data_IF_994688878160
#
_entry.id   IF_994688878160
#
_cell.length_a   1.000
_cell.length_b   1.000
_cell.length_c   1.000
_cell.angle_alpha   90.00
_cell.angle_beta   90.00
_cell.angle_gamma   90.00
#
_symmetry.space_group_name_H-M   'P 1'
#
loop_
_entity.id
_entity.type
_entity.pdbx_description
1 polymer ?
#
# COMPACT_ATOMS: atom_id res chain seq x y z
N UNK A 1 -23.77 44.10 -20.10
CA UNK A 1 -24.03 43.46 -19.20
C UNK A 1 -24.38 41.72 -19.76
N UNK A 2 -24.95 41.67 -20.89
CA UNK A 2 -25.54 40.38 -21.97
C UNK A 2 -24.26 39.54 -22.49
N UNK A 3 -23.35 40.48 -22.36
CA UNK A 3 -21.76 39.35 -23.28
C UNK A 3 -21.48 38.76 -21.90
N UNK A 4 -21.07 39.15 -20.76
CA UNK A 4 -20.47 38.85 -19.84
C UNK A 4 -21.15 37.62 -19.28
N UNK A 5 -22.10 37.24 -18.67
CA UNK A 5 -22.96 36.63 -18.79
C UNK A 5 -23.29 35.20 -19.87
N UNK A 6 -23.54 35.66 -21.10
CA UNK A 6 -22.87 34.57 -21.82
C UNK A 6 -21.77 33.57 -21.86
N UNK A 7 -20.40 34.61 -21.85
CA UNK A 7 -18.89 33.90 -21.57
C UNK A 7 -18.76 32.90 -20.51
N UNK A 8 -19.51 33.22 -19.54
CA UNK A 8 -19.68 32.63 -18.10
C UNK A 8 -20.52 31.42 -18.43
N UNK A 9 -21.51 31.31 -18.66
CA UNK A 9 -22.73 30.00 -19.93
C UNK A 9 -21.64 29.19 -20.75
N UNK A 10 -20.99 29.48 -21.34
CA UNK A 10 -20.51 28.72 -22.14
C UNK A 10 -19.14 27.94 -21.18
N UNK A 11 -18.34 28.83 -20.61
CA UNK A 11 -17.26 28.22 -19.80
C UNK A 11 -18.08 27.70 -18.73
N UNK A 12 -19.25 27.11 -18.54
CA UNK A 12 -19.70 26.44 -17.55
C UNK A 12 -20.08 25.14 -17.93
N UNK A 13 -21.02 25.77 -19.50
CA UNK A 13 -21.00 24.46 -20.46
C UNK A 13 -19.75 23.13 -20.65
N UNK A 14 -18.80 24.06 -21.36
CA UNK A 14 -17.70 23.18 -21.14
C UNK A 14 -17.07 22.61 -20.13
N UNK A 15 -17.14 22.95 -18.84
CA UNK A 15 -16.25 22.61 -17.71
C UNK A 15 -17.52 21.16 -17.54
N UNK A 16 -18.45 21.32 -18.10
CA UNK A 16 -19.65 20.30 -17.26
C UNK A 16 -19.44 18.81 -18.45
N UNK A 17 -18.69 19.26 -19.74
CA UNK A 17 -18.86 18.21 -21.25
C UNK A 17 -17.54 17.70 -20.40
N UNK A 18 -16.18 18.69 -19.67
CA UNK A 18 -15.44 17.82 -19.50
C UNK A 18 -15.07 16.72 -18.35
N UNK A 19 -16.23 17.32 -17.25
CA UNK A 19 -16.65 16.53 -16.33
C UNK A 19 -17.32 15.36 -16.87
N UNK A 20 -18.23 15.21 -17.52
CA UNK A 20 -18.74 14.19 -18.26
C UNK A 20 -17.94 12.95 -19.04
N UNK A 21 -16.96 13.73 -19.76
CA UNK A 21 -15.56 13.28 -20.53
C UNK A 21 -14.83 12.33 -19.82
N UNK A 22 -14.33 12.88 -18.34
CA UNK A 22 -13.68 12.62 -17.39
C UNK A 22 -14.24 11.42 -16.80
N UNK A 23 -15.52 11.60 -16.33
CA UNK A 23 -16.36 10.18 -15.85
C UNK A 23 -16.45 9.39 -16.22
N UNK A 24 -16.52 9.52 -18.25
CA UNK A 24 -16.41 8.46 -18.47
C UNK A 24 -15.11 7.77 -18.67
N UNK A 25 -14.42 8.03 -18.91
CA UNK A 25 -13.10 7.44 -18.66
C UNK A 25 -12.17 6.96 -17.65
N UNK A 26 -12.91 7.62 -16.30
CA UNK A 26 -12.89 6.90 -15.11
C UNK A 26 -14.04 5.52 -15.27
N UNK A 27 -14.92 5.56 -15.95
CA UNK A 27 -15.68 4.14 -16.03
C UNK A 27 -14.83 3.12 -16.97
N UNK A 28 -14.03 3.46 -17.83
CA UNK A 28 -14.01 2.61 -18.59
C UNK A 28 -12.46 2.22 -17.98
N UNK A 29 -11.97 2.84 -17.32
CA UNK A 29 -10.50 2.55 -16.60
C UNK A 29 -11.08 1.38 -15.22
N UNK A 30 -12.54 1.68 -14.49
CA UNK A 30 -12.91 0.84 -13.68
C UNK A 30 -13.06 -0.42 -14.30
N UNK A 31 -14.13 -0.35 -15.37
CA UNK A 31 -14.58 -1.90 -15.89
C UNK A 31 -13.06 -2.66 -16.34
N UNK A 32 -12.01 -1.89 -17.26
CA UNK A 32 -10.62 -2.85 -17.31
C UNK A 32 -9.98 -3.27 -16.17
N UNK A 33 -10.08 -2.35 -15.17
CA UNK A 33 -9.35 -3.12 -14.06
C UNK A 33 -10.07 -4.37 -13.36
N UNK A 34 -11.69 -3.99 -13.31
CA UNK A 34 -12.31 -5.65 -12.87
C UNK A 34 -12.21 -6.24 -13.33
N UNK A 35 -11.99 -5.90 -14.91
CA UNK A 35 -11.70 -7.37 -15.90
C UNK A 35 -10.38 -8.21 -15.29
N UNK A 36 -9.37 -7.43 -15.35
CA UNK A 36 -8.32 -7.88 -15.04
C UNK A 36 -8.19 -8.78 -13.52
N UNK A 37 -8.87 -7.89 -12.36
CA UNK A 37 -8.84 -8.67 -11.25
C UNK A 37 -9.38 -9.89 -11.19
N UNK A 38 -10.36 -10.20 -12.44
CA UNK A 38 -11.69 -11.39 -12.49
C UNK A 38 -10.77 -12.50 -12.97
N UNK A 39 -9.44 -12.10 -13.94
CA UNK A 39 -8.62 -12.73 -14.96
C UNK A 39 -7.62 -13.44 -13.88
N UNK A 40 -7.01 -12.58 -13.09
CA UNK A 40 -6.50 -13.17 -12.39
C UNK A 40 -6.72 -13.88 -11.43
N UNK A 41 -7.62 -13.70 -10.85
CA UNK A 41 -8.10 -14.77 -9.61
C UNK A 41 -8.68 -15.82 -10.32
N UNK A 42 -9.32 -16.07 -11.81
CA UNK A 42 -9.74 -17.14 -12.73
C UNK A 42 -8.08 -18.25 -12.20
N UNK A 43 -7.34 -17.27 -13.31
CA UNK A 43 -5.37 -17.67 -13.16
C UNK A 43 -5.11 -18.14 -11.91
N UNK A 44 -5.22 -17.87 -10.93
CA UNK A 44 -5.16 -18.30 -9.25
C UNK A 44 -5.91 -19.10 -8.95
N UNK A 45 -6.72 -19.22 -9.35
CA UNK A 45 -7.82 -20.59 -9.09
C UNK A 45 -7.00 -21.75 -9.91
N UNK A 46 -6.89 -21.34 -10.90
CA UNK A 46 -6.20 -22.65 -11.42
C UNK A 46 -4.97 -23.23 -11.60
N UNK A 47 -3.97 -22.15 -11.38
CA UNK A 47 -2.98 -22.28 -10.42
C UNK A 47 -2.89 -23.57 -8.93
N UNK A 48 -3.58 -22.83 -8.21
CA UNK A 48 -4.19 -23.57 -6.82
C UNK A 48 -4.45 -25.17 -7.08
N UNK A 49 -5.63 -25.35 -8.13
CA UNK A 49 -6.05 -26.62 -8.57
C UNK A 49 -4.61 -27.61 -9.35
N UNK A 50 -3.55 -26.89 -9.89
CA UNK A 50 -2.64 -27.36 -10.46
C UNK A 50 -1.57 -27.93 -9.19
N UNK A 51 -1.64 -27.05 -8.08
CA UNK A 51 -0.66 -27.20 -6.98
C UNK A 51 -1.02 -28.10 -6.21
N UNK A 52 -2.32 -28.73 -6.24
CA UNK A 52 -3.12 -29.35 -4.93
C UNK A 52 -2.34 -30.86 -5.01
N UNK A 53 -1.75 -31.67 -6.48
CA UNK A 53 -1.26 -32.43 -6.14
C UNK A 53 0.46 -32.07 -5.08
N UNK A 54 1.08 -31.42 -5.39
CA UNK A 54 2.32 -30.49 -4.57
C UNK A 54 1.93 -30.21 -3.43
N UNK A 55 0.53 -29.91 -2.72
CA UNK A 55 0.12 -29.55 -1.69
C UNK A 55 -0.44 -31.05 -1.15
N UNK A 56 -0.82 -31.53 -1.49
CA UNK A 56 -1.07 -32.94 -0.99
C UNK A 56 0.53 -33.80 -0.67
N UNK A 57 1.38 -33.63 -1.34
CA UNK A 57 2.60 -34.26 -1.03
C UNK A 57 3.50 -34.07 -0.07
N UNK A 58 3.30 -32.68 0.14
CA UNK A 58 3.98 -31.72 1.76
C UNK A 58 2.80 -32.03 2.57
N UNK A 59 1.83 -32.36 2.39
CA UNK A 59 1.34 -32.06 3.51
C UNK A 59 0.92 -33.47 4.39
N UNK A 60 1.13 -34.76 3.31
CA UNK A 60 1.94 -36.17 3.81
C UNK A 60 3.18 -35.35 4.58
N UNK A 61 3.24 -35.50 6.24
CA UNK A 61 3.89 -36.15 7.29
C UNK A 61 3.31 -35.30 8.64
N UNK A 62 3.21 -36.21 9.59
CA UNK A 62 3.82 -37.01 10.74
C UNK A 62 3.06 -37.81 11.76
N UNK A 63 2.10 -38.20 11.00
CA UNK A 63 1.57 -39.10 12.42
C UNK A 63 1.50 -40.84 12.33
N UNK A 64 1.83 -40.80 10.58
CA UNK A 64 2.18 -42.27 10.75
C UNK A 64 3.58 -43.02 11.12
N UNK A 65 4.75 -42.60 11.53
CA UNK A 65 6.09 -42.59 11.93
C UNK A 65 5.58 -42.46 13.45
N UNK A 66 4.77 -42.40 14.09
CA UNK A 66 4.73 -41.97 15.77
C UNK A 66 4.42 -43.51 16.51
N UNK A 67 4.28 -45.24 15.88
CA UNK A 67 3.25 -46.06 15.77
C UNK A 67 4.46 -46.92 16.55
N UNK A 68 5.85 -46.89 16.05
CA UNK A 68 7.08 -47.50 16.14
C UNK A 68 8.12 -47.12 16.43
N UNK A 69 8.38 -46.51 17.71
CA UNK A 69 9.35 -47.11 18.87
C UNK A 69 9.36 -46.32 20.38
N UNK A 70 9.28 -46.82 20.79
CA UNK A 70 9.84 -46.77 22.29
C UNK A 70 9.17 -45.67 23.61
N UNK A 71 8.88 -45.80 24.25
CA UNK A 71 8.75 -45.36 25.73
C UNK A 71 10.74 -44.71 25.88
N UNK A 72 10.64 -43.56 25.96
CA UNK A 72 11.19 -42.92 26.85
C UNK A 72 10.59 -41.52 27.69
N UNK A 73 10.16 -42.24 28.55
CA UNK A 73 9.19 -40.91 29.80
C UNK A 73 10.42 -40.01 29.63
N UNK A 74 10.05 -38.13 29.12
CA UNK A 74 10.62 -37.16 29.44
C UNK A 74 9.58 -36.46 29.19
N UNK A 75 9.29 -35.91 30.30
CA UNK A 75 8.35 -34.65 30.29
C UNK A 75 8.94 -33.40 29.49
N UNK A 76 8.04 -32.66 28.20
CA UNK A 76 8.11 -31.68 28.14
C UNK A 76 6.86 -31.63 26.88
N UNK A 77 6.35 -31.28 28.29
CA UNK A 77 4.73 -30.65 28.12
C UNK A 77 4.93 -29.02 26.79
N UNK A 78 4.72 -29.32 25.70
CA UNK A 78 4.74 -28.30 24.81
C UNK A 78 2.94 -28.61 24.19
N UNK A 79 2.56 -27.14 25.00
CA UNK A 79 0.92 -27.01 24.48
C UNK A 79 1.57 -25.91 23.51
N UNK A 80 1.02 -27.05 21.85
CA UNK A 80 0.89 -26.14 20.81
C UNK A 80 -0.16 -26.78 20.25
N UNK A 81 -0.83 -26.32 20.54
CA UNK A 81 -2.26 -26.42 19.40
C UNK A 81 -3.45 -25.07 19.25
N UNK A 82 -2.89 -24.01 19.90
CA UNK A 82 -3.78 -23.11 19.98
C UNK A 82 -3.34 -21.70 19.10
N UNK A 83 -1.74 -21.64 18.36
CA UNK A 83 -1.24 -20.49 17.80
C UNK A 83 -0.39 -20.38 16.86
N UNK A 84 -1.22 -21.44 15.54
CA UNK A 84 -0.63 -21.61 14.51
C UNK A 84 -1.38 -21.28 13.45
N UNK A 85 -2.96 -20.77 13.76
CA UNK A 85 -3.74 -19.57 12.65
C UNK A 85 -3.37 -17.95 12.78
N UNK A 86 -2.53 -17.73 13.69
CA UNK A 86 -2.26 -16.39 13.33
C UNK A 86 -0.85 -16.32 12.92
N UNK A 87 -0.26 -16.46 12.54
CA UNK A 87 1.56 -16.40 11.92
C UNK A 87 1.40 -16.13 10.70
N UNK A 88 0.54 -16.54 9.83
CA UNK A 88 0.65 -16.34 8.35
C UNK A 88 0.23 -15.43 7.82
N UNK A 89 -0.11 -14.20 8.66
CA UNK A 89 -0.42 -12.73 7.93
C UNK A 89 0.60 -11.83 7.82
N UNK A 90 1.81 -12.19 8.25
CA UNK A 90 2.56 -10.68 8.49
C UNK A 90 4.26 -11.30 8.65
N UNK A 91 4.22 -11.87 7.25
CA UNK A 91 5.48 -12.01 6.91
C UNK A 91 5.51 -12.30 5.47
N UNK A 92 5.16 -10.60 3.98
CA UNK A 92 5.58 -10.73 3.48
C UNK A 92 6.28 -9.28 3.24
N UNK A 93 7.27 -9.30 3.81
CA UNK A 93 8.66 -8.30 3.02
C UNK A 93 10.04 -9.48 2.47
N UNK A 94 10.28 -8.72 1.20
CA UNK A 94 11.33 -9.08 0.53
C UNK A 94 11.34 -10.23 -0.34
N UNK A 95 10.72 -10.30 -1.39
CA UNK A 95 11.34 -11.27 -2.60
C UNK A 95 11.98 -9.70 -3.32
N UNK A 96 13.47 -10.22 -3.18
CA UNK A 96 14.59 -10.03 -4.30
C UNK A 96 14.44 -9.96 -5.48
N UNK A 97 13.86 -9.14 -6.36
CA UNK A 97 14.24 -9.50 -7.62
C UNK A 97 15.58 -9.74 -8.29
N UNK A 98 15.29 -11.12 -8.41
CA UNK A 98 16.59 -11.49 -9.48
C UNK A 98 16.30 -11.10 -11.14
N UNK A 99 16.58 -10.37 -11.76
CA UNK A 99 16.54 -9.98 -13.06
C UNK A 99 16.87 -11.92 -13.70
N UNK A 100 15.36 -11.89 -14.86
CA UNK A 100 15.77 -12.65 -15.91
C UNK A 100 14.74 -12.37 -16.51
N UNK A 101 15.02 -11.23 -17.78
CA UNK A 101 14.53 -10.77 -19.41
C UNK A 101 13.56 -12.39 -19.97
N UNK A 102 12.67 -11.96 -20.68
CA UNK A 102 12.40 -12.12 -22.12
C UNK A 102 11.50 -11.18 -22.29
N UNK A 103 11.47 -11.05 -23.66
CA UNK A 103 10.73 -9.78 -24.91
C UNK A 103 9.60 -9.87 -24.40
N UNK A 104 9.21 -8.64 -24.63
CA UNK A 104 7.44 -8.08 -25.07
C UNK A 104 7.11 -6.74 -25.40
N UNK A 105 7.74 -6.51 -26.50
CA UNK A 105 7.65 -5.34 -27.32
C UNK A 105 5.89 -4.62 -26.72
N UNK A 106 5.25 -3.68 -25.91
CA UNK A 106 4.71 -3.01 -26.44
C UNK A 106 4.25 -1.28 -26.16
N UNK A 107 4.62 -1.11 -27.65
CA UNK A 107 4.69 0.16 -27.74
C UNK A 107 3.29 1.06 -26.93
N UNK A 108 3.63 1.90 -25.69
CA UNK A 108 2.66 2.60 -25.03
C UNK A 108 2.45 4.13 -26.21
N UNK A 109 1.71 4.59 -25.91
CA UNK A 109 1.82 5.86 -26.45
C UNK A 109 2.46 6.73 -25.07
N UNK A 110 3.49 7.17 -25.27
CA UNK A 110 3.68 8.52 -24.57
C UNK A 110 2.77 9.89 -24.39
N UNK A 111 1.96 9.82 -23.52
CA UNK A 111 1.41 11.03 -22.79
C UNK A 111 2.73 12.13 -22.72
N UNK A 112 2.89 12.55 -23.19
CA UNK A 112 4.22 13.70 -23.16
C UNK A 112 3.53 14.52 -21.51
N UNK A 113 3.88 14.19 -20.26
CA UNK A 113 3.23 15.04 -19.11
C UNK A 113 4.69 15.65 -18.70
N UNK A 114 5.82 16.16 -19.01
CA UNK A 114 7.09 16.85 -18.45
C UNK A 114 7.32 18.01 -19.50
N UNK A 115 6.98 18.96 -18.61
CA UNK A 115 7.79 20.07 -18.63
C UNK A 115 7.34 21.05 -17.34
N UNK A 116 7.88 21.19 -16.24
CA UNK A 116 7.67 21.88 -15.04
C UNK A 116 8.35 20.76 -13.88
N UNK A 117 9.33 21.29 -13.53
CA UNK A 117 10.58 20.26 -12.29
C UNK A 117 11.49 19.49 -12.91
N UNK A 118 12.25 20.46 -14.18
CA UNK A 118 13.60 20.06 -14.31
C UNK A 118 14.46 21.76 -13.59
N UNK A 119 14.99 21.73 -12.74
CA UNK A 119 15.65 22.35 -11.62
C UNK A 119 15.88 22.01 -10.04
N UNK A 120 16.46 21.00 -10.46
CA UNK A 120 16.61 20.30 -8.64
C UNK A 120 17.83 19.45 -8.77
N UNK A 121 19.16 19.51 -8.88
CA UNK A 121 20.37 18.96 -8.72
C UNK A 121 20.07 17.61 -7.81
N UNK A 122 20.71 16.35 -7.88
CA UNK A 122 20.35 15.59 -7.35
C UNK A 122 21.55 15.97 -5.94
N UNK A 123 21.48 16.15 -4.92
CA UNK A 123 21.99 16.10 -4.19
C UNK A 123 21.60 15.23 -2.86
N UNK A 124 22.82 14.00 -2.77
CA UNK A 124 22.92 12.96 -1.98
C UNK A 124 22.16 13.68 -0.39
N UNK A 125 20.96 12.82 -0.66
CA UNK A 125 20.21 12.76 0.56
C UNK A 125 20.51 11.52 1.56
N UNK A 126 21.39 11.29 2.37
CA UNK A 126 21.65 10.17 3.34
C UNK A 126 20.23 9.50 3.57
N UNK A 127 20.49 8.57 3.25
CA UNK A 127 19.32 7.72 2.82
C UNK A 127 18.67 7.12 4.53
N UNK A 128 18.09 8.08 5.36
CA UNK A 128 17.57 7.72 6.42
C UNK A 128 16.10 7.27 5.88
N UNK A 129 16.04 6.21 5.72
CA UNK A 129 14.74 5.53 5.09
C UNK A 129 13.29 6.35 5.70
N UNK A 130 12.72 7.07 4.80
CA UNK A 130 11.83 7.99 5.08
C UNK A 130 10.57 7.01 5.22
N UNK A 131 10.26 5.98 5.73
CA UNK A 131 9.78 5.25 6.36
C UNK A 131 9.86 4.80 7.73
N UNK A 132 11.34 5.28 8.53
CA UNK A 132 11.27 4.95 9.64
C UNK A 132 10.77 6.27 10.15
N UNK A 133 10.74 7.13 9.93
CA UNK A 133 10.48 8.83 10.53
C UNK A 133 9.31 9.03 10.53
N UNK A 134 8.06 7.93 9.10
CA UNK A 134 6.97 8.24 9.21
C UNK A 134 6.35 7.05 10.77
N UNK A 135 6.99 6.25 10.58
CA UNK A 135 6.85 5.29 11.53
C UNK A 135 7.12 6.07 13.60
N UNK A 136 7.85 6.71 13.63
CA UNK A 136 8.47 7.16 14.61
C UNK A 136 7.32 8.20 15.38
N UNK A 137 6.63 8.97 13.86
CA UNK A 137 5.65 10.20 13.72
C UNK A 137 4.57 9.12 14.26
N UNK A 138 4.23 8.62 13.96
CA UNK A 138 2.93 7.69 13.86
C UNK A 138 3.27 6.87 15.75
N UNK A 139 4.12 6.56 16.04
CA UNK A 139 4.55 5.80 17.50
C UNK A 139 4.58 7.16 18.22
N UNK A 140 5.01 7.91 17.96
CA UNK A 140 4.40 9.42 18.66
C UNK A 140 3.50 9.97 19.18
N UNK A 141 2.77 9.84 18.03
CA UNK A 141 0.98 9.91 18.13
C UNK A 141 0.29 9.43 18.91
N UNK A 142 0.50 8.07 18.87
CA UNK A 142 0.22 6.80 19.44
C UNK A 142 0.20 6.74 21.11
N UNK A 143 1.70 7.47 21.13
CA UNK A 143 1.79 7.36 22.90
C UNK A 143 1.15 8.36 23.63
N UNK A 144 0.78 9.53 23.16
CA UNK A 144 0.46 10.92 23.26
C UNK A 144 -1.46 10.96 22.99
N UNK A 145 -2.09 9.84 22.23
CA UNK A 145 -3.46 10.41 22.27
C UNK A 145 -3.75 11.26 21.19
N UNK A 146 -3.22 12.57 21.89
CA UNK A 146 -4.01 13.65 21.31
C UNK A 146 -2.63 14.34 21.14
N UNK A 147 -2.33 15.45 19.70
CA UNK A 147 -1.08 15.71 19.50
C UNK A 147 -1.30 17.00 19.60
N UNK A 148 -0.79 17.52 19.13
CA UNK A 148 -0.86 19.28 18.39
C UNK A 148 0.39 19.31 17.27
N UNK A 149 -0.06 19.95 16.51
CA UNK A 149 1.04 20.34 15.06
C UNK A 149 2.24 20.43 15.83
N UNK A 150 2.25 22.07 16.53
CA UNK A 150 3.62 22.41 16.76
C UNK A 150 4.64 21.23 18.05
N UNK A 151 3.31 20.11 18.49
CA UNK A 151 4.13 19.39 19.33
C UNK A 151 4.87 18.29 18.45
N UNK A 152 4.43 17.94 16.86
CA UNK A 152 5.18 16.98 16.30
C UNK A 152 6.24 17.73 15.50
N UNK A 153 6.43 18.78 15.73
CA UNK A 153 7.59 19.74 14.55
C UNK A 153 8.52 20.39 16.00
N UNK A 154 7.75 20.29 17.33
CA UNK A 154 9.18 20.44 18.50
C UNK A 154 9.95 19.11 18.90
N UNK A 155 8.82 18.15 18.67
CA UNK A 155 9.65 16.78 18.91
C UNK A 155 10.31 16.24 17.46
N UNK A 156 10.38 16.87 15.94
CA UNK A 156 10.92 16.44 15.04
C UNK A 156 11.83 17.45 14.65
N UNK A 157 12.31 18.15 15.50
CA UNK A 157 13.16 19.42 14.97
C UNK A 157 14.06 19.15 13.96
N UNK A 158 14.79 17.95 13.65
CA UNK A 158 15.81 17.93 12.95
C UNK A 158 15.00 17.69 11.47
N UNK A 159 13.76 17.31 11.59
CA UNK A 159 13.52 17.50 10.14
C UNK A 159 12.93 19.32 9.73
N UNK A 160 12.62 18.83 8.23
CA UNK A 160 12.50 20.31 7.87
C UNK A 160 10.79 20.16 7.83
N UNK A 161 10.32 21.28 8.49
CA UNK A 161 8.39 20.95 8.18
C UNK A 161 7.92 20.82 7.18
N UNK A 162 8.35 21.67 5.86
CA UNK A 162 7.82 20.99 4.64
C UNK A 162 7.66 19.33 4.32
N UNK A 163 8.57 18.63 5.02
CA UNK A 163 8.69 16.84 5.02
C UNK A 163 7.93 16.47 5.95
N UNK A 164 7.50 17.34 7.26
CA UNK A 164 6.79 16.83 8.13
C UNK A 164 5.52 16.86 7.76
N UNK A 165 4.57 18.04 7.22
CA UNK A 165 3.60 18.25 6.43
C UNK A 165 3.26 16.85 5.55
N UNK A 166 4.81 17.43 4.91
CA UNK A 166 4.33 15.69 3.38
C UNK A 166 4.16 14.12 4.53
N UNK A 167 5.10 14.02 5.52
CA UNK A 167 4.64 12.80 6.15
C UNK A 167 3.20 12.56 6.77
N UNK A 168 2.78 13.71 7.55
CA UNK A 168 1.78 13.69 8.53
C UNK A 168 0.39 13.81 7.01
N UNK A 169 0.24 14.56 5.69
CA UNK A 169 -0.78 14.25 5.19
C UNK A 169 -0.79 12.97 4.47
N UNK A 170 0.33 12.02 4.12
CA UNK A 170 0.39 10.68 3.73
C UNK A 170 -0.70 9.54 4.89
N UNK A 171 -0.38 9.95 6.33
CA UNK A 171 -0.79 9.25 6.97
C UNK A 171 -2.45 9.43 7.90
N UNK A 172 -2.54 10.65 7.17
CA UNK A 172 -4.22 11.19 7.24
C UNK A 172 -5.33 10.41 5.63
N UNK A 173 -3.95 10.45 4.82
CA UNK A 173 -4.67 9.92 3.48
C UNK A 173 -4.54 8.42 3.25
N UNK A 174 -3.92 7.46 4.35
CA UNK A 174 -3.80 6.26 4.48
C UNK A 174 -4.81 5.99 5.80
N UNK A 175 -5.58 7.16 6.12
CA UNK A 175 -6.87 6.70 7.42
C UNK A 175 -6.25 6.31 8.46
N UNK A 176 -4.83 6.38 8.85
CA UNK A 176 -3.93 6.01 9.55
C UNK A 176 -4.45 6.95 11.35
N UNK A 177 -4.28 8.32 11.10
CA UNK A 177 -4.29 9.56 11.81
C UNK A 177 -5.88 10.26 11.34
N UNK A 178 -6.59 10.39 11.85
CA UNK A 178 -7.67 11.36 12.32
C UNK A 178 -7.09 12.81 12.52
N UNK A 179 -7.80 14.10 12.45
CA UNK A 179 -7.01 15.05 12.65
C UNK A 179 -8.55 15.86 12.85
N UNK A 180 -8.84 16.76 14.46
CA UNK A 180 -9.90 17.41 14.25
C UNK A 180 -9.01 18.48 15.05
N UNK A 181 -9.54 19.48 14.73
CA UNK A 181 -9.68 20.95 15.35
C UNK A 181 -7.96 21.35 15.61
N UNK A 182 -7.03 21.05 14.89
CA UNK A 182 -5.88 21.00 14.38
C UNK A 182 -5.23 20.12 15.65
N UNK A 183 -5.76 19.50 15.85
CA UNK A 183 -5.02 18.36 17.10
C UNK A 183 -5.44 17.03 15.98
N UNK A 184 -4.43 15.87 16.10
CA UNK A 184 -3.96 14.39 15.73
C UNK A 184 -3.91 13.56 16.64
N UNK A 185 -5.08 12.38 16.05
CA UNK A 185 -5.16 11.32 16.93
C UNK A 185 -5.20 10.10 16.20
N UNK A 186 -4.93 8.55 16.62
CA UNK A 186 -5.23 7.47 15.92
C UNK A 186 -6.83 6.96 15.85
N UNK A 187 -6.77 6.54 14.53
CA UNK A 187 -8.10 6.36 14.78
C UNK A 187 -8.39 4.82 14.66
#
# INVERSE_FOLDING_TARGET
MKKHTLAVSERTLDLLQNIDYTFSQINKVLRELNNKILLTNNKTKENIEKLKPWFNFFSIDVHEAAETEEKIDEKIEIKTEEKIEKSYSSEIRQVKNNETSSDLDVHLPQLRLNKLYEDSSPRKISSERTGDIIEQIYNFINKNQLVSLDSIYEAFKEHSNDKLDSYIEILIEKRVLGCRDSTFYIK
#
